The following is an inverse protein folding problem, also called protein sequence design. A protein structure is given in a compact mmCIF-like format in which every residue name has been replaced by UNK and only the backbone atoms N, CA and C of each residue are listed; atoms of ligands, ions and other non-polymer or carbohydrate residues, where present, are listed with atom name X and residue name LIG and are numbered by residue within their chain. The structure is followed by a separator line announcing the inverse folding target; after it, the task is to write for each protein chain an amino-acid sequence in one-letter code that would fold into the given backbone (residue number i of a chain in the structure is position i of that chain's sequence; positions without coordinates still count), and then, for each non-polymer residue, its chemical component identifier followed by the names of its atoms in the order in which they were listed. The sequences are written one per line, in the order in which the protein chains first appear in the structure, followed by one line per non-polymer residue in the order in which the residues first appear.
data_IF_229351410827
#
_entry.id   IF_229351410827
#
_cell.length_a   1.000
_cell.length_b   1.000
_cell.length_c   1.000
_cell.angle_alpha   90.00
_cell.angle_beta   90.00
_cell.angle_gamma   90.00
#
_symmetry.space_group_name_H-M   'P 1'
#
loop_
_entity.id
_entity.type
_entity.pdbx_description
1 polymer ?
#
# COMPACT_ATOMS: atom_id res chain seq x y z
N UNK A 1 17.84 -7.42 -15.77
CA UNK A 1 16.94 -6.82 -14.69
C UNK A 1 15.58 -7.58 -14.85
N UNK A 2 15.01 -7.37 -13.25
CA UNK A 2 14.01 -8.09 -12.85
C UNK A 2 13.05 -7.15 -14.03
N UNK A 3 11.93 -8.20 -14.38
CA UNK A 3 10.48 -7.36 -14.44
C UNK A 3 9.57 -6.53 -14.10
N UNK A 4 9.93 -5.16 -13.75
CA UNK A 4 9.03 -5.16 -12.85
C UNK A 4 7.69 -4.44 -13.35
N UNK A 5 6.47 -4.66 -12.89
CA UNK A 5 5.13 -4.66 -12.74
C UNK A 5 4.61 -3.22 -11.33
N UNK A 6 3.90 -2.44 -12.59
CA UNK A 6 3.53 -1.30 -11.63
C UNK A 6 2.51 -0.81 -11.86
N UNK A 7 1.45 -0.69 -10.85
CA UNK A 7 -0.14 -0.46 -10.39
C UNK A 7 -0.12 0.95 -10.04
N UNK A 8 -1.18 1.22 -9.43
CA UNK A 8 -1.60 2.90 -9.22
C UNK A 8 -3.00 2.59 -8.58
N UNK A 9 -3.05 3.92 -7.23
CA UNK A 9 -4.41 4.04 -7.00
C UNK A 9 -4.75 5.01 -7.22
N UNK A 10 -6.57 5.44 -7.60
CA UNK A 10 -6.86 6.17 -8.89
C UNK A 10 -6.41 7.45 -8.00
N UNK A 11 -6.71 8.32 -6.83
CA UNK A 11 -6.24 9.72 -6.21
C UNK A 11 -4.98 10.25 -7.43
N UNK A 12 -4.02 9.45 -7.97
CA UNK A 12 -2.68 9.62 -8.15
C UNK A 12 -3.29 10.20 -9.71
N UNK A 13 -3.88 10.13 -10.27
CA UNK A 13 -4.81 10.63 -11.62
C UNK A 13 -5.89 11.58 -11.45
N UNK A 14 -6.56 11.82 -10.71
CA UNK A 14 -7.84 12.20 -9.71
C UNK A 14 -7.46 13.72 -9.34
N UNK A 15 -8.68 14.63 -9.00
CA UNK A 15 -8.67 15.50 -7.78
C UNK A 15 -8.12 15.39 -6.76
N UNK A 16 -6.97 15.42 -5.93
CA UNK A 16 -7.12 15.65 -4.71
C UNK A 16 -7.97 16.85 -3.66
N UNK A 17 -8.42 16.17 -3.13
CA UNK A 17 -9.09 17.25 -1.93
C UNK A 17 -8.14 17.23 -0.15
N UNK A 18 -8.37 17.88 0.88
CA UNK A 18 -8.22 17.82 2.02
C UNK A 18 -8.90 18.67 2.89
N UNK A 19 -8.88 18.69 3.95
CA UNK A 19 -9.50 19.48 4.98
C UNK A 19 -9.58 21.02 5.08
N UNK A 20 -8.66 21.57 4.15
CA UNK A 20 -8.19 22.82 4.07
C UNK A 20 -8.73 23.16 2.84
N UNK A 21 -8.23 22.35 1.69
CA UNK A 21 -9.10 22.54 0.24
C UNK A 21 -9.88 21.86 -0.01
N UNK A 22 -11.11 21.91 0.43
CA UNK A 22 -12.42 20.76 0.26
C UNK A 22 -12.47 21.16 -0.99
N UNK A 23 -12.61 21.69 -2.16
CA UNK A 23 -13.02 22.25 -3.37
C UNK A 23 -11.85 21.34 -4.35
N UNK A 24 -10.77 21.02 -3.76
CA UNK A 24 -9.68 19.77 -4.33
C UNK A 24 -8.84 21.15 -4.89
N UNK A 25 -7.74 20.75 -5.32
CA UNK A 25 -6.17 21.55 -5.30
C UNK A 25 -6.64 21.36 -7.38
N UNK A 26 -6.99 20.70 -7.95
CA UNK A 26 -7.39 20.34 -9.42
C UNK A 26 -8.14 20.53 -9.78
N UNK A 27 -8.59 20.44 -11.38
CA UNK A 27 -9.97 19.66 -12.35
C UNK A 27 -10.40 18.55 -11.72
N UNK A 28 -11.61 18.83 -11.66
CA UNK A 28 -12.32 17.18 -11.19
C UNK A 28 -12.18 16.28 -12.80
N UNK A 29 -12.10 15.34 -12.62
CA UNK A 29 -11.90 14.25 -13.96
C UNK A 29 -12.76 12.94 -13.89
N UNK A 30 -13.53 12.80 -14.51
CA UNK A 30 -14.42 11.77 -14.63
C UNK A 30 -13.73 10.27 -14.54
N UNK A 31 -14.20 9.43 -14.68
CA UNK A 31 -13.57 8.41 -14.06
C UNK A 31 -13.17 7.48 -15.89
N UNK A 32 -13.58 8.10 -16.91
CA UNK A 32 -12.88 7.80 -17.86
C UNK A 32 -11.54 8.68 -18.16
N UNK A 33 -11.94 9.83 -17.66
CA UNK A 33 -10.68 10.86 -17.65
C UNK A 33 -9.35 10.38 -17.22
N UNK A 34 -9.80 9.62 -16.13
CA UNK A 34 -8.80 9.43 -14.42
C UNK A 34 -7.74 8.20 -15.54
N UNK A 35 -8.85 7.17 -16.14
CA UNK A 35 -7.95 5.60 -17.15
C UNK A 35 -7.30 6.79 -18.15
N UNK A 36 -7.90 7.44 -19.07
CA UNK A 36 -7.61 8.35 -19.87
C UNK A 36 -5.92 8.75 -19.73
N UNK A 37 -5.77 9.47 -18.27
CA UNK A 37 -4.41 9.86 -17.99
C UNK A 37 -3.67 8.76 -17.34
N UNK A 38 -3.66 8.13 -17.02
CA UNK A 38 -3.29 6.59 -16.60
C UNK A 38 -2.83 6.42 -17.73
N UNK A 39 -3.06 5.78 -18.77
CA UNK A 39 -2.39 5.47 -20.17
C UNK A 39 -1.36 6.48 -20.80
N UNK A 40 -1.31 7.36 -20.40
CA UNK A 40 -0.21 8.26 -20.37
C UNK A 40 1.20 8.27 -19.88
N UNK A 41 1.44 6.75 -19.18
CA UNK A 41 2.17 6.67 -18.37
C UNK A 41 1.84 4.80 -18.45
N UNK A 42 3.03 4.62 -19.60
CA UNK A 42 2.87 3.14 -20.41
C UNK A 42 3.01 1.88 -18.99
N UNK A 43 3.89 2.48 -18.44
CA UNK A 43 4.54 1.23 -17.97
C UNK A 43 3.73 1.01 -16.50
N UNK A 44 2.47 1.60 -16.06
CA UNK A 44 1.11 1.24 -15.46
C UNK A 44 0.29 0.22 -16.12
N UNK A 45 -0.06 -0.42 -15.50
CA UNK A 45 -0.89 -1.99 -16.18
C UNK A 45 -1.82 -2.69 -15.31
N UNK A 46 -1.82 -1.69 -13.94
CA UNK A 46 -2.37 -2.30 -13.32
C UNK A 46 -3.19 -0.94 -12.25
N UNK A 47 -4.63 -0.99 -11.33
CA UNK A 47 -4.72 -0.18 -10.87
C UNK A 47 -5.25 -1.12 -9.60
N UNK A 48 -5.87 0.28 -8.83
CA UNK A 48 -6.55 -0.37 -7.34
C UNK A 48 -7.88 0.30 -7.49
N UNK A 49 -9.04 -0.51 -7.35
CA UNK A 49 -10.24 -0.15 -7.29
C UNK A 49 -10.95 -0.01 -5.65
N UNK A 50 -11.38 1.15 -5.14
CA UNK A 50 -12.07 0.99 -4.06
C UNK A 50 -13.64 0.69 -3.65
N UNK A 51 -14.33 0.04 -3.21
CA UNK A 51 -15.53 -0.23 -3.03
C UNK A 51 -15.85 0.88 -2.59
N UNK A 52 -17.16 1.20 -2.81
CA UNK A 52 -18.13 2.69 -3.00
C UNK A 52 -17.61 3.98 -2.98
N UNK A 53 -16.54 3.97 -3.62
CA UNK A 53 -15.28 5.03 -3.91
C UNK A 53 -15.32 4.78 -5.25
N UNK A 54 -15.07 3.94 -5.88
CA UNK A 54 -14.68 3.68 -7.06
C UNK A 54 -15.93 3.11 -7.83
N UNK A 55 -16.32 2.15 -7.43
CA UNK A 55 -17.08 0.89 -7.88
C UNK A 55 -17.67 0.48 -6.75
N UNK A 56 -19.30 0.23 -7.12
CA UNK A 56 -20.18 -0.34 -6.79
C UNK A 56 -21.19 -1.34 -7.35
N UNK A 57 -22.64 -1.98 -6.92
CA UNK A 57 -23.21 -2.61 -7.78
C UNK A 57 -23.80 -2.49 -9.21
N UNK A 58 -23.62 -1.15 -8.54
CA UNK A 58 -24.63 -0.27 -10.16
C UNK A 58 -23.72 0.03 -11.34
N UNK A 59 -22.34 0.16 -10.68
CA UNK A 59 -21.50 0.68 -11.68
C UNK A 59 -20.05 -0.21 -11.78
N UNK A 60 -20.16 -1.26 -11.04
CA UNK A 60 -18.94 -2.31 -11.36
C UNK A 60 -18.58 -2.50 -12.66
N UNK A 61 -19.52 -3.38 -13.53
CA UNK A 61 -19.42 -3.58 -14.86
C UNK A 61 -18.90 -2.73 -15.78
N UNK A 62 -19.43 -1.23 -15.82
CA UNK A 62 -19.09 -0.37 -16.62
C UNK A 62 -17.77 0.40 -16.33
N UNK A 63 -17.50 0.39 -15.19
CA UNK A 63 -15.80 0.77 -14.90
C UNK A 63 -14.37 -0.32 -15.13
N UNK A 64 -14.96 -1.46 -14.73
CA UNK A 64 -13.92 -2.79 -15.19
C UNK A 64 -13.91 -2.93 -16.67
N UNK A 65 -15.05 -2.60 -17.45
CA UNK A 65 -15.01 -2.41 -18.96
C UNK A 65 -14.51 -1.10 -19.69
N UNK A 66 -14.31 0.18 -18.87
CA UNK A 66 -13.33 1.11 -19.04
C UNK A 66 -11.85 0.64 -18.84
N UNK A 67 -11.76 -0.20 -18.12
CA UNK A 67 -10.02 -0.52 -17.84
C UNK A 67 -9.89 -0.91 -19.01
N UNK A 68 -10.47 -2.42 -19.39
CA UNK A 68 -10.44 -2.94 -20.45
C UNK A 68 -10.19 -2.48 -21.68
N UNK A 69 -11.05 -1.77 -22.24
CA UNK A 69 -10.81 -0.69 -23.37
C UNK A 69 -9.46 0.45 -23.11
N UNK A 70 -9.12 0.55 -21.85
CA UNK A 70 -7.74 1.17 -21.76
C UNK A 70 -6.83 0.46 -21.44
N UNK A 71 -6.69 -1.16 -21.57
CA UNK A 71 -5.52 -2.12 -21.71
C UNK A 71 -5.12 -2.25 -20.24
N UNK A 72 -6.31 -1.68 -18.93
CA UNK A 72 -5.50 -1.86 -17.71
C UNK A 72 -6.26 -3.04 -16.84
N UNK A 73 -5.27 -3.59 -16.29
CA UNK A 73 -5.61 -4.74 -15.32
C UNK A 73 -6.27 -4.09 -13.60
N UNK A 74 -6.96 -5.03 -12.74
CA UNK A 74 -7.29 -4.49 -11.84
C UNK A 74 -5.98 -5.74 -10.71
N UNK A 75 -5.22 -4.96 -9.97
CA UNK A 75 -4.24 -5.21 -9.16
C UNK A 75 -4.81 -5.68 -7.84
N UNK A 76 -5.64 -4.93 -7.38
CA UNK A 76 -6.34 -4.99 -5.94
C UNK A 76 -8.10 -4.50 -5.98
N UNK A 77 -8.43 -4.98 -4.85
CA UNK A 77 -9.47 -4.48 -4.54
C UNK A 77 -9.70 -3.88 -3.29
N UNK A 78 -10.23 -2.93 -2.79
CA UNK A 78 -9.96 -2.62 -1.92
C UNK A 78 -11.31 -2.17 -1.37
N UNK A 79 -11.87 -2.70 0.17
CA UNK A 79 -13.21 -2.41 0.83
C UNK A 79 -13.04 -0.98 1.63
N UNK A 80 -13.84 0.01 0.92
CA UNK A 80 -13.92 1.09 1.83
C UNK A 80 -14.64 1.10 3.26
N UNK A 81 -13.75 1.11 4.09
CA UNK A 81 -13.62 0.59 5.74
C UNK A 81 -13.41 2.24 6.20
N UNK A 82 -13.38 3.23 5.80
CA UNK A 82 -12.88 4.50 6.75
C UNK A 82 -14.15 5.50 5.95
N UNK A 83 -14.37 6.16 4.88
CA UNK A 83 -15.13 7.01 3.97
C UNK A 83 -16.43 7.03 5.09
N UNK A 84 -16.86 6.20 5.07
CA UNK A 84 -18.47 6.44 5.81
C UNK A 84 -18.34 6.63 7.02
N UNK A 85 -19.27 7.70 7.37
CA UNK A 85 -19.19 8.28 8.70
C UNK A 85 -19.49 7.03 10.13
N UNK A 86 -20.11 6.19 9.34
CA UNK A 86 -20.49 5.45 10.18
C UNK A 86 -19.31 3.87 10.58
N UNK A 87 -18.06 4.20 10.11
CA UNK A 87 -17.08 3.55 10.30
C UNK A 87 -16.34 4.83 11.52
N UNK A 88 -16.64 5.54 11.80
CA UNK A 88 -15.47 6.63 12.48
C UNK A 88 -15.21 5.92 13.92
N UNK A 89 -15.77 4.96 14.79
CA UNK A 89 -16.26 4.56 15.85
C UNK A 89 -15.30 2.79 15.65
N UNK A 90 -14.46 2.54 14.45
CA UNK A 90 -14.08 1.04 14.25
C UNK A 90 -15.07 0.55 13.41
N UNK A 91 -14.18 -0.26 12.62
CA UNK A 91 -15.16 -1.53 11.65
C UNK A 91 -15.15 -2.82 12.24
N UNK A 92 -14.24 -3.60 12.46
CA UNK A 92 -13.86 -5.03 12.93
C UNK A 92 -13.72 -4.66 14.45
N UNK A 93 -13.44 -3.37 14.62
CA UNK A 93 -13.29 -3.17 16.29
C UNK A 93 -14.54 -2.64 16.84
N UNK A 94 -15.30 -2.13 16.09
CA UNK A 94 -16.43 -1.39 16.27
C UNK A 94 -17.13 -2.42 17.73
N UNK A 95 -17.68 -1.33 19.22
CA UNK A 95 -18.65 -1.56 19.70
C UNK A 95 -20.06 -2.35 19.16
N UNK A 96 -20.68 -1.54 18.41
CA UNK A 96 -21.70 -2.33 17.76
C UNK A 96 -21.57 -3.52 16.96
N UNK A 97 -21.80 -4.33 17.20
CA UNK A 97 -21.83 -5.54 16.32
C UNK A 97 -22.50 -5.77 15.07
N UNK A 98 -23.53 -4.98 14.87
CA UNK A 98 -23.86 -4.64 13.45
C UNK A 98 -22.72 -4.12 12.31
N UNK A 99 -22.36 -2.79 12.85
CA UNK A 99 -21.51 -2.32 12.28
C UNK A 99 -19.81 -3.18 11.66
N UNK A 100 -19.63 -4.34 12.82
CA UNK A 100 -18.78 -5.19 12.92
C UNK A 100 -19.12 -6.02 11.21
N UNK A 101 -20.92 -6.43 11.46
CA UNK A 101 -21.17 -7.52 10.72
C UNK A 101 -20.99 -6.80 8.93
N UNK A 102 -21.29 -5.36 8.98
CA UNK A 102 -21.38 -4.80 7.74
C UNK A 102 -20.12 -4.63 7.17
N UNK A 103 -18.99 -4.25 7.77
CA UNK A 103 -17.90 -4.16 7.55
C UNK A 103 -16.93 -5.70 7.20
N UNK A 104 -17.06 -6.86 7.36
CA UNK A 104 -17.00 -8.11 7.29
C UNK A 104 -17.79 -8.85 6.10
N UNK A 105 -18.67 -8.34 5.51
CA UNK A 105 -19.81 -8.37 4.43
C UNK A 105 -19.20 -7.01 3.45
N UNK A 106 -18.65 -5.67 3.53
CA UNK A 106 -17.87 -5.05 2.53
C UNK A 106 -16.52 -5.83 2.28
N UNK A 107 -15.66 -6.52 3.11
CA UNK A 107 -14.52 -7.06 2.18
C UNK A 107 -15.21 -8.45 1.85
N UNK A 108 -15.88 -9.05 1.99
CA UNK A 108 -16.19 -10.48 1.41
C UNK A 108 -16.73 -9.77 -0.05
N UNK A 109 -17.52 -8.69 -0.23
CA UNK A 109 -18.29 -8.37 -1.38
C UNK A 109 -16.81 -7.80 -2.22
N UNK A 110 -15.88 -7.00 -1.90
CA UNK A 110 -14.76 -6.68 -2.64
C UNK A 110 -13.83 -8.31 -3.13
N UNK A 111 -13.83 -9.11 -1.99
CA UNK A 111 -13.41 -10.58 -2.43
C UNK A 111 -14.10 -10.78 -3.60
N UNK A 112 -15.63 -10.87 -4.23
CA UNK A 112 -16.15 -11.09 -4.78
C UNK A 112 -16.37 -10.89 -6.53
N UNK A 113 -15.65 -9.14 -6.00
CA UNK A 113 -15.57 -8.35 -6.96
C UNK A 113 -14.21 -8.96 -7.92
N UNK A 114 -13.21 -8.96 -7.00
CA UNK A 114 -12.19 -9.33 -7.23
C UNK A 114 -11.66 -10.61 -7.91
N UNK A 115 -12.51 -11.52 -7.75
CA UNK A 115 -12.45 -13.15 -8.36
C UNK A 115 -12.97 -12.58 -9.85
N UNK A 116 -14.02 -11.60 -9.73
CA UNK A 116 -14.77 -11.33 -10.86
C UNK A 116 -14.15 -10.80 -12.23
N UNK A 117 -12.76 -10.00 -12.06
CA UNK A 117 -12.21 -9.34 -12.60
C UNK A 117 -11.01 -10.03 -13.10
N UNK A 118 -10.93 -11.55 -12.59
CA UNK A 118 -8.98 -12.25 -12.31
C UNK A 118 -8.33 -11.45 -11.19
N UNK A 119 -8.81 -10.42 -10.02
CA UNK A 119 -7.81 -10.34 -9.12
C UNK A 119 -8.16 -10.95 -8.31
N UNK A 120 -6.15 -11.25 -7.43
CA UNK A 120 -6.24 -12.50 -6.97
C UNK A 120 -6.25 -11.69 -5.40
N UNK A 121 -6.21 -10.07 -5.23
CA UNK A 121 -5.92 -9.50 -4.48
C UNK A 121 -7.53 -8.49 -3.54
N UNK A 122 -7.07 -8.69 -2.43
CA UNK A 122 -8.53 -7.58 -1.74
C UNK A 122 -6.99 -6.91 -0.69
N UNK A 123 -7.06 -6.00 -0.83
CA UNK A 123 -6.19 -4.61 0.41
C UNK A 123 -7.48 -4.40 1.80
N UNK A 124 -6.55 -4.77 2.63
CA UNK A 124 -7.58 -4.32 3.68
C UNK A 124 -6.85 -3.61 4.58
N UNK A 125 -7.46 -2.22 4.56
CA UNK A 125 -6.91 -0.83 5.10
C UNK A 125 -7.58 -0.61 6.29
N UNK A 126 -7.31 -1.08 8.22
CA UNK A 126 -7.99 -0.65 9.00
C UNK A 126 -8.00 0.75 9.55
N UNK A 127 -8.23 1.73 8.37
CA UNK A 127 -8.34 3.04 8.65
C UNK A 127 -9.01 3.69 10.02
N UNK A 128 -9.87 2.71 10.99
CA UNK A 128 -10.70 3.18 11.79
C UNK A 128 -11.26 2.37 13.10
N UNK A 129 -9.90 1.05 12.60
CA UNK A 129 -9.92 0.67 14.00
C UNK A 129 -8.92 0.74 15.01
N UNK A 130 -8.65 1.59 15.71
CA UNK A 130 -8.07 1.85 16.69
C UNK A 130 -8.44 2.48 18.02
N UNK A 131 -8.02 4.01 18.43
CA UNK A 131 -8.47 4.92 19.73
C UNK A 131 -7.80 5.96 19.70
N UNK A 132 -8.39 7.00 19.65
CA UNK A 132 -8.04 8.10 20.21
C UNK A 132 -7.67 8.67 21.27
N UNK A 133 -7.95 7.87 22.80
CA UNK A 133 -7.88 8.38 24.11
C UNK A 133 -7.67 6.80 24.91
N UNK A 134 -7.07 7.40 25.81
CA UNK A 134 -7.20 6.26 26.73
C UNK A 134 -7.87 5.80 27.55
N UNK A 135 -8.51 4.59 27.77
CA UNK A 135 -9.72 3.51 28.57
C UNK A 135 -10.90 3.99 27.17
N UNK A 136 -10.59 4.08 26.29
CA UNK A 136 -11.68 4.18 25.10
C UNK A 136 -11.87 2.96 24.70
N UNK A 137 -11.08 2.20 24.56
CA UNK A 137 -11.30 0.46 24.26
C UNK A 137 -10.49 -0.30 25.08
N UNK A 138 -11.54 -1.22 25.01
CA UNK A 138 -10.81 -2.69 25.66
C UNK A 138 -9.89 -3.61 24.28
N UNK A 139 -8.79 -3.34 24.93
CA UNK A 139 -7.64 -3.59 23.83
C UNK A 139 -7.31 -5.39 23.33
N UNK A 140 -7.91 -5.92 24.39
CA UNK A 140 -8.04 -7.61 24.18
C UNK A 140 -9.01 -8.11 23.57
N UNK A 141 -10.16 -7.72 23.59
CA UNK A 141 -11.97 -7.94 22.81
C UNK A 141 -11.17 -6.97 21.25
N UNK A 142 -10.68 -5.72 21.35
CA UNK A 142 -10.64 -5.27 20.04
C UNK A 142 -9.24 -6.25 19.44
N UNK A 143 -8.47 -6.82 19.56
CA UNK A 143 -7.46 -7.78 19.12
C UNK A 143 -8.38 -8.97 18.64
N UNK A 144 -8.99 -10.10 19.23
CA UNK A 144 -9.91 -10.99 19.04
C UNK A 144 -10.68 -10.27 17.94
N UNK A 145 -11.43 -9.80 18.15
CA UNK A 145 -12.61 -8.95 16.95
C UNK A 145 -11.85 -8.97 15.68
N UNK A 146 -10.61 -8.30 15.78
CA UNK A 146 -9.56 -8.35 14.36
C UNK A 146 -9.53 -9.77 13.69
N UNK A 147 -8.98 -10.56 14.62
CA UNK A 147 -8.71 -12.01 14.64
C UNK A 147 -9.67 -12.68 14.09
N UNK A 148 -10.98 -12.80 14.73
CA UNK A 148 -12.25 -13.50 14.37
C UNK A 148 -13.14 -13.07 12.91
N UNK A 149 -12.99 -11.46 12.59
CA UNK A 149 -13.27 -11.23 11.69
C UNK A 149 -12.74 -11.23 10.34
N UNK A 150 -10.98 -11.42 10.58
CA UNK A 150 -10.10 -11.68 9.30
C UNK A 150 -10.32 -13.41 9.09
N UNK A 151 -10.20 -13.88 9.82
CA UNK A 151 -10.96 -15.57 9.92
C UNK A 151 -12.23 -15.58 9.07
N UNK A 152 -13.13 -14.93 9.45
CA UNK A 152 -14.45 -15.34 8.65
C UNK A 152 -14.51 -14.62 7.38
N UNK A 153 -13.21 -13.88 6.92
CA UNK A 153 -13.13 -13.52 5.62
C UNK A 153 -12.10 -14.21 4.83
N UNK A 154 -11.21 -15.13 5.84
CA UNK A 154 -10.26 -15.36 4.63
C UNK A 154 -11.44 -17.18 4.72
N UNK A 155 -12.06 -17.39 5.41
CA UNK A 155 -12.65 -18.72 5.13
C UNK A 155 -13.85 -18.73 4.08
N UNK A 156 -14.23 -16.98 3.52
CA UNK A 156 -15.29 -16.94 2.74
C UNK A 156 -14.95 -17.52 1.77
N UNK A 157 -13.38 -16.86 0.88
CA UNK A 157 -12.96 -16.97 -0.20
C UNK A 157 -11.40 -17.74 -0.38
N UNK A 158 -11.34 -18.77 -0.43
CA UNK A 158 -9.74 -19.35 -0.85
C UNK A 158 -9.23 -19.09 -2.04
N UNK A 159 -9.93 -18.65 -2.94
CA UNK A 159 -8.97 -18.13 -4.29
C UNK A 159 -8.79 -16.73 -3.96
N UNK A 160 -9.14 -16.12 -3.30
CA UNK A 160 -8.42 -14.31 -3.08
C UNK A 160 -7.84 -14.59 -2.12
N UNK A 161 -7.00 -13.90 -2.23
CA UNK A 161 -5.64 -13.23 -0.86
C UNK A 161 -6.27 -12.05 -0.66
N UNK A 162 -6.06 -11.79 1.07
CA UNK A 162 -6.07 -10.93 1.73
C UNK A 162 -4.89 -10.76 1.80
N UNK A 163 -4.83 -9.05 2.20
CA UNK A 163 -3.38 -8.25 1.94
C UNK A 163 -3.87 -7.27 3.60
N UNK A 164 -2.90 -7.14 4.29
CA UNK A 164 -3.05 -6.51 5.68
C UNK A 164 -2.28 -4.64 5.11
N UNK A 165 -2.71 -3.93 4.56
CA UNK A 165 -2.36 -2.31 4.99
C UNK A 165 -2.02 -1.64 6.39
N UNK A 166 -0.78 -1.72 7.01
CA UNK A 166 -0.28 -1.16 8.26
C UNK A 166 -0.04 0.11 8.50
N UNK A 167 -0.58 0.90 8.85
CA UNK A 167 -0.50 2.18 9.25
C UNK A 167 -0.45 2.40 11.08
N UNK A 168 0.57 3.26 11.44
CA UNK A 168 0.76 3.77 12.57
C UNK A 168 -0.73 4.88 13.43
N UNK A 169 -0.81 5.69 12.26
CA UNK A 169 -2.21 6.65 12.75
C UNK A 169 -2.80 7.23 12.01
N UNK A 170 -4.00 7.49 11.50
CA UNK A 170 -4.96 8.08 10.49
C UNK A 170 -6.26 9.35 11.41
N UNK A 171 -6.08 10.46 11.21
CA UNK A 171 -4.99 11.04 11.34
C UNK A 171 -4.87 11.50 12.45
N UNK A 172 -5.58 10.68 13.42
CA UNK A 172 -5.07 11.04 14.89
C UNK A 172 -5.11 9.57 15.73
N UNK A 173 -6.16 8.94 15.29
CA UNK A 173 -6.72 7.48 15.95
C UNK A 173 -5.16 6.60 15.46
N UNK A 174 -4.67 6.35 16.82
CA UNK A 174 -3.88 5.36 16.72
C UNK A 174 -4.55 3.50 16.37
N UNK A 175 -3.85 3.13 15.55
CA UNK A 175 -4.56 2.27 15.19
C UNK A 175 -4.04 0.55 15.66
N UNK A 176 -4.42 -0.19 15.27
CA UNK A 176 -4.27 -1.75 16.29
C UNK A 176 -3.16 -1.98 15.16
N UNK A 177 -3.23 -2.10 13.99
CA UNK A 177 -2.40 -3.09 13.30
C UNK A 177 -1.12 -1.78 12.85
N UNK A 178 -0.42 -1.80 13.14
CA UNK A 178 0.52 -0.11 13.03
C UNK A 178 1.74 -0.25 13.08
N UNK A 179 2.80 -1.63 12.53
CA UNK A 179 4.08 -2.17 12.48
C UNK A 179 3.67 -3.33 11.64
N UNK A 180 5.17 -3.51 10.75
CA UNK A 180 5.54 -4.62 10.37
C UNK A 180 4.84 -5.97 11.21
N UNK A 181 5.87 -5.71 12.12
CA UNK A 181 5.92 -7.02 13.03
C UNK A 181 4.32 -7.00 13.91
N UNK A 182 3.53 -6.10 14.01
CA UNK A 182 2.26 -6.16 14.83
C UNK A 182 1.38 -6.96 13.78
N UNK A 183 1.43 -6.19 12.62
CA UNK A 183 0.85 -7.25 11.09
C UNK A 183 1.29 -8.83 11.35
N UNK A 184 2.27 -8.90 11.28
CA UNK A 184 3.22 -10.47 11.38
C UNK A 184 2.18 -11.00 12.70
N UNK A 185 2.37 -10.45 13.92
CA UNK A 185 1.23 -11.04 15.01
C UNK A 185 0.03 -11.55 14.74
N UNK A 186 -0.58 -10.29 14.27
CA UNK A 186 -1.89 -10.47 13.53
C UNK A 186 -1.99 -11.82 12.75
N UNK A 187 -1.36 -11.94 11.99
CA UNK A 187 -1.69 -12.81 10.77
C UNK A 187 -1.25 -14.44 11.29
N UNK A 188 0.00 -14.53 12.26
CA UNK A 188 0.02 -15.54 12.61
C UNK A 188 -0.93 -15.97 13.62
N UNK A 189 -1.88 -15.39 14.40
CA UNK A 189 -2.80 -15.08 15.23
C UNK A 189 -4.12 -16.18 14.59
N UNK A 190 -4.51 -15.43 13.18
CA UNK A 190 -5.60 -15.83 12.40
C UNK A 190 -5.17 -17.19 11.50
N UNK A 191 -4.16 -17.66 11.56
CA UNK A 191 -3.81 -19.08 10.99
C UNK A 191 -4.30 -19.22 9.31
N UNK A 192 -4.43 -18.41 8.43
CA UNK A 192 -5.17 -19.00 7.48
C UNK A 192 -4.01 -18.53 6.28
N UNK A 193 -3.98 -19.39 5.31
CA UNK A 193 -2.68 -19.36 4.42
C UNK A 193 -3.34 -18.09 3.45
N UNK A 194 -4.16 -18.12 3.24
CA UNK A 194 -4.90 -16.61 2.18
C UNK A 194 -5.00 -15.20 2.46
N UNK A 195 -3.55 -15.09 3.93
CA UNK A 195 -3.34 -13.49 4.21
C UNK A 195 -2.45 -12.95 4.76
N UNK A 196 -1.84 -11.95 3.90
CA UNK A 196 -0.61 -11.73 3.60
C UNK A 196 -0.38 -10.12 4.41
N UNK A 197 0.74 -9.55 4.10
CA UNK A 197 1.08 -7.85 4.23
C UNK A 197 1.15 -7.04 3.29
N UNK A 198 0.01 -6.19 3.15
CA UNK A 198 0.82 -4.84 2.47
C UNK A 198 1.67 -4.00 2.76
N UNK A 199 2.94 -4.11 2.38
CA UNK A 199 3.96 -2.56 3.33
C UNK A 199 3.33 -1.63 2.82
N UNK A 200 3.06 -0.80 2.90
CA UNK A 200 3.14 1.12 2.76
C UNK A 200 4.07 1.51 3.15
N UNK A 201 5.25 1.40 1.85
CA UNK A 201 6.64 1.86 2.53
C UNK A 201 6.89 3.93 2.86
N UNK A 202 5.85 4.51 3.07
CA UNK A 202 5.49 5.59 3.36
C UNK A 202 5.06 5.21 5.52
N UNK A 203 4.12 4.69 4.78
CA UNK A 203 3.41 4.23 6.08
C UNK A 203 4.40 3.41 7.13
N UNK A 204 5.38 2.37 6.69
CA UNK A 204 7.02 2.01 7.30
C UNK A 204 7.63 3.07 7.96
N UNK A 205 8.08 4.21 6.84
CA UNK A 205 8.72 5.71 7.44
C UNK A 205 8.01 6.40 8.57
N UNK A 206 6.79 6.45 8.34
CA UNK A 206 5.54 7.32 9.22
C UNK A 206 5.59 6.61 10.86
N UNK A 207 5.69 5.38 10.83
CA UNK A 207 5.75 4.28 12.26
C UNK A 207 7.43 4.71 12.40
N UNK A 208 8.29 5.21 12.16
CA UNK A 208 9.18 5.08 12.46
C UNK A 208 10.10 3.78 12.22
N UNK A 209 9.78 3.07 11.77
CA UNK A 209 10.65 1.69 11.10
C UNK A 209 11.65 2.02 10.21
N UNK A 210 13.21 1.32 10.22
CA UNK A 210 13.50 1.43 9.04
C UNK A 210 12.91 0.08 8.21
N UNK A 211 12.60 1.06 7.10
CA UNK A 211 11.51 0.28 5.33
C UNK A 211 12.38 -0.91 5.19
N UNK A 212 13.50 -1.13 5.02
CA UNK A 212 14.14 -2.19 4.93
C UNK A 212 14.41 -3.68 5.52
N UNK A 213 13.93 -3.30 7.03
CA UNK A 213 13.38 -3.82 8.01
C UNK A 213 12.18 -4.44 8.19
N UNK A 214 11.67 -3.40 7.90
CA UNK A 214 10.06 -3.93 8.04
C UNK A 214 9.91 -4.83 7.00
N UNK A 215 10.38 -4.60 5.35
CA UNK A 215 9.99 -5.88 4.36
C UNK A 215 10.99 -6.95 4.76
N UNK A 216 11.99 -7.29 5.21
CA UNK A 216 12.60 -7.97 5.84
C UNK A 216 11.95 -9.00 7.13
N UNK A 217 11.47 -8.50 8.19
CA UNK A 217 10.19 -8.63 8.85
C UNK A 217 8.96 -8.95 8.18
N UNK A 218 8.37 -8.52 7.00
CA UNK A 218 7.28 -9.07 6.40
C UNK A 218 7.94 -10.56 5.60
N UNK A 219 8.97 -10.61 5.55
CA UNK A 219 9.29 -11.88 4.61
C UNK A 219 8.57 -12.52 3.80
N UNK A 220 8.19 -13.92 4.12
CA UNK A 220 6.99 -14.14 3.15
C UNK A 220 6.03 -14.74 3.54
N UNK A 221 5.23 -13.09 3.67
CA UNK A 221 3.97 -12.75 3.89
C UNK A 221 3.69 -11.58 3.23
N UNK A 222 5.23 -10.98 2.48
CA UNK A 222 5.04 -9.43 1.79
C UNK A 222 4.55 -10.08 0.45
N UNK A 223 3.56 -9.65 0.34
CA UNK A 223 2.36 -10.07 -0.64
C UNK A 223 1.87 -8.65 -2.03
N UNK A 224 2.12 -7.35 -1.10
CA UNK A 224 1.67 -6.61 -2.49
C UNK A 224 2.38 -4.93 -1.25
N UNK A 225 2.80 -3.96 -1.89
CA UNK A 225 3.51 -2.76 -1.57
C UNK A 225 2.67 -1.79 -1.96
N UNK A 226 2.46 -0.61 -1.11
CA UNK A 226 2.47 0.56 -1.87
C UNK A 226 3.61 1.43 -1.82
N UNK A 227 4.20 2.02 -2.70
CA UNK A 227 5.18 3.45 -2.92
C UNK A 227 4.78 4.14 -3.01
N UNK A 228 5.43 5.34 -1.96
CA UNK A 228 5.28 7.15 -1.44
C UNK A 228 6.69 7.26 -1.07
N UNK A 229 6.20 8.60 -0.22
CA UNK A 229 7.94 9.08 0.05
C UNK A 229 7.19 10.43 1.36
N UNK A 230 7.72 10.65 2.36
CA UNK A 230 7.21 11.29 3.54
C UNK A 230 8.38 11.79 4.45
N UNK A 231 8.42 12.82 5.24
CA UNK A 231 9.31 13.24 5.85
C UNK A 231 9.33 12.53 7.31
N UNK A 232 8.76 11.43 7.36
CA UNK A 232 8.69 10.45 8.67
C UNK A 232 8.23 10.79 9.81
N UNK A 233 6.92 12.07 9.46
CA UNK A 233 5.91 12.83 10.72
C UNK A 233 4.93 12.24 10.32
N UNK A 234 4.42 12.37 8.97
CA UNK A 234 2.87 12.18 8.33
C UNK A 234 3.19 11.30 7.22
N UNK A 235 2.12 10.74 6.91
CA UNK A 235 1.72 10.57 5.54
C UNK A 235 1.49 11.17 4.62
N UNK A 236 2.30 12.07 4.17
CA UNK A 236 2.28 12.93 2.68
C UNK A 236 2.23 12.35 1.57
N UNK A 237 2.28 11.38 1.33
CA UNK A 237 1.87 10.40 -0.08
C UNK A 237 2.74 11.54 -1.05
N UNK A 238 4.39 11.72 -0.77
CA UNK A 238 5.18 11.74 -1.78
C UNK A 238 5.66 11.40 -2.87
N UNK A 239 6.10 12.13 -4.47
CA UNK A 239 6.69 11.09 -4.86
C UNK A 239 7.90 10.37 -4.50
N UNK A 240 7.68 9.36 -4.46
CA UNK A 240 8.65 8.21 -4.03
C UNK A 240 10.12 8.32 -4.82
N UNK A 241 10.81 8.27 -3.82
CA UNK A 241 12.55 8.19 -3.97
C UNK A 241 12.73 9.47 -3.94
N UNK A 242 11.80 10.55 -3.52
CA UNK A 242 12.64 12.32 -3.94
C UNK A 242 12.87 13.21 -2.60
N UNK A 243 12.90 12.08 -1.51
CA UNK A 243 13.60 12.16 0.11
C UNK A 243 14.10 11.62 0.53
N UNK A 244 14.28 9.84 0.69
CA UNK A 244 14.96 8.89 1.34
C UNK A 244 15.75 8.02 0.20
N UNK A 245 16.65 8.69 -0.69
CA UNK A 245 17.25 8.11 -1.67
C UNK A 245 18.06 6.71 -1.30
N UNK A 246 18.68 6.91 -0.49
CA UNK A 246 19.76 5.88 0.68
C UNK A 246 18.98 4.67 1.01
N UNK A 247 17.43 4.95 1.78
CA UNK A 247 16.72 4.07 2.31
C UNK A 247 15.73 3.50 1.21
N UNK A 248 15.37 3.97 0.08
CA UNK A 248 14.86 3.81 -1.04
C UNK A 248 15.48 2.83 -1.92
N UNK A 249 16.89 2.88 -1.83
CA UNK A 249 17.68 2.06 -2.82
C UNK A 249 18.36 0.32 -1.89
N UNK A 250 17.83 0.62 -0.29
CA UNK A 250 18.41 -0.11 0.61
C UNK A 250 16.78 -1.39 0.58
N UNK A 251 15.80 -0.48 0.57
CA UNK A 251 14.14 -0.79 0.50
C UNK A 251 14.07 -1.95 -1.09
N UNK A 252 14.79 -1.43 -2.08
CA UNK A 252 14.57 -2.31 -3.56
C UNK A 252 15.69 -3.13 -3.26
N UNK A 253 17.00 -3.38 -2.73
CA UNK A 253 17.73 -4.49 -2.40
C UNK A 253 16.89 -5.38 -1.68
N UNK A 254 16.26 -5.04 -0.57
CA UNK A 254 15.31 -5.83 0.39
C UNK A 254 14.09 -6.76 -0.28
N UNK A 255 13.62 -6.00 -1.05
CA UNK A 255 12.62 -6.52 -2.12
C UNK A 255 13.44 -7.65 -2.99
N UNK A 256 14.04 -7.37 -3.48
CA UNK A 256 14.76 -8.29 -4.57
C UNK A 256 15.08 -9.47 -3.81
N UNK A 257 15.51 -9.23 -2.70
CA UNK A 257 16.16 -10.37 -1.78
C UNK A 257 15.23 -11.12 -0.92
N UNK A 258 13.77 -10.83 -1.06
CA UNK A 258 12.83 -11.55 -0.28
C UNK A 258 12.15 -12.20 -1.46
N UNK A 259 12.43 -11.73 -2.44
CA UNK A 259 11.53 -12.50 -3.41
C UNK A 259 10.39 -11.65 -4.19
N UNK A 260 9.99 -10.64 -3.38
CA UNK A 260 8.74 -9.96 -4.18
C UNK A 260 8.53 -9.97 -5.32
N UNK A 261 7.36 -10.03 -6.19
CA UNK A 261 7.19 -10.23 -7.53
C UNK A 261 5.77 -10.00 -7.98
N UNK A 262 5.24 -8.68 -6.83
CA UNK A 262 3.85 -8.30 -7.35
C UNK A 262 3.72 -6.90 -7.63
N UNK A 263 2.80 -6.06 -7.91
CA UNK A 263 2.75 -4.58 -8.30
C UNK A 263 3.52 -3.84 -7.51
N UNK A 264 4.05 -2.97 -8.16
CA UNK A 264 4.94 -1.58 -7.54
C UNK A 264 3.36 -0.24 -7.19
N UNK A 265 3.09 -0.96 -6.56
CA UNK A 265 1.56 0.06 -6.57
C UNK A 265 2.20 1.52 -6.16
N UNK A 266 1.57 2.55 -6.85
CA UNK A 266 2.09 3.98 -6.67
C UNK A 266 0.64 4.32 -5.66
N UNK A 267 0.86 4.61 -4.59
CA UNK A 267 -0.43 5.55 -3.66
C UNK A 267 0.28 6.82 -3.37
N UNK A 268 0.06 8.17 -3.96
CA UNK A 268 0.20 9.48 -3.61
C UNK A 268 -0.30 10.10 -3.87
N UNK A 269 -0.86 11.20 -3.31
CA UNK A 269 -1.69 12.21 -3.63
C UNK A 269 -1.03 13.66 -3.81
N UNK A 270 -0.86 13.73 -5.29
CA UNK A 270 -0.66 15.02 -6.20
C UNK A 270 -1.19 15.95 -5.81
N UNK A 271 -1.27 16.83 -4.45
CA UNK A 271 -1.72 17.94 -4.60
C UNK A 271 -1.56 19.48 -5.42
N UNK A 272 -0.58 19.62 -5.47
CA UNK A 272 -0.19 20.92 -6.30
C UNK A 272 0.63 20.15 -7.63
N UNK A 273 0.88 19.12 -7.90
CA UNK A 273 1.83 17.99 -9.02
C UNK A 273 1.16 18.07 -10.01
N UNK A 274 1.67 17.64 -10.91
CA UNK A 274 0.76 17.32 -12.33
C UNK A 274 0.97 15.42 -11.88
N UNK A 275 -0.25 15.02 -11.72
CA UNK A 275 -0.01 13.07 -11.19
C UNK A 275 0.50 12.34 -12.27
N UNK A 276 0.53 12.66 -13.41
CA UNK A 276 1.14 11.98 -14.62
C UNK A 276 2.78 12.27 -14.91
N UNK A 277 2.97 13.14 -14.58
CA UNK A 277 4.47 13.78 -14.13
C UNK A 277 5.45 12.88 -13.21
N UNK A 278 4.11 12.75 -11.64
CA UNK A 278 4.80 12.56 -10.51
C UNK A 278 4.85 11.07 -10.69
N UNK A 279 3.67 10.25 -11.18
CA UNK A 279 3.66 8.77 -11.33
C UNK A 279 4.95 8.62 -12.70
N UNK A 280 5.47 9.35 -13.67
CA UNK A 280 6.06 8.85 -14.45
C UNK A 280 8.02 8.95 -13.95
N UNK A 281 7.92 9.97 -12.61
CA UNK A 281 9.11 10.44 -12.32
C UNK A 281 9.43 9.04 -10.50
N UNK A 282 8.07 8.58 -10.17
CA UNK A 282 8.44 7.89 -9.49
C UNK A 282 9.00 6.32 -9.90
N UNK A 283 8.46 5.92 -11.16
CA UNK A 283 8.82 4.78 -11.97
C UNK A 283 9.80 4.88 -12.02
N UNK A 284 10.37 5.33 -12.56
CA UNK A 284 12.14 6.16 -13.07
C UNK A 284 12.80 5.81 -11.98
N UNK A 285 12.45 6.82 -10.79
CA UNK A 285 13.23 6.62 -9.52
C UNK A 285 13.59 4.83 -9.20
N UNK A 286 12.40 4.26 -9.14
CA UNK A 286 12.49 3.01 -8.89
C UNK A 286 12.95 2.09 -10.24
N UNK A 287 13.43 2.42 -10.94
CA UNK A 287 13.73 1.83 -12.14
C UNK A 287 15.78 2.15 -11.92
N UNK A 288 15.47 3.42 -11.48
CA UNK A 288 17.03 3.86 -11.23
C UNK A 288 18.13 3.08 -10.64
N UNK A 289 16.78 3.07 -9.50
CA UNK A 289 17.24 2.31 -7.92
C UNK A 289 17.86 0.95 -8.53
N UNK A 290 17.16 0.24 -9.04
CA UNK A 290 17.40 -1.47 -9.51
C UNK A 290 18.77 -0.89 -10.47
N UNK A 291 18.98 -0.37 -11.20
CA UNK A 291 20.11 -0.33 -12.12
C UNK A 291 21.11 0.36 -11.40
N UNK A 292 21.07 1.08 -10.29
CA UNK A 292 22.47 1.25 -9.09
C UNK A 292 22.81 -0.06 -8.94
N UNK A 293 21.90 -0.76 -8.32
CA UNK A 293 21.78 -2.12 -7.55
C UNK A 293 22.58 -2.75 -8.64
N UNK A 294 22.06 -2.93 -9.99
CA UNK A 294 23.16 -3.70 -10.58
C UNK A 294 24.15 -3.90 -10.70
N UNK A 295 24.80 -2.40 -10.80
CA UNK A 295 25.81 -1.54 -11.58
C UNK A 295 26.74 -1.79 -10.40
N UNK A 296 26.34 -1.67 -8.89
CA UNK A 296 26.88 -1.66 -7.73
C UNK A 296 27.24 -3.40 -7.46
N UNK A 297 26.61 -4.27 -8.01
CA UNK A 297 26.89 -5.70 -7.61
C UNK A 297 26.20 -6.14 -6.92
N UNK A 298 25.07 -7.35 -6.97
CA UNK A 298 24.69 -8.18 -5.27
C UNK A 298 25.58 -8.77 -4.32
N UNK A 299 26.89 -9.16 -4.85
CA UNK A 299 27.74 -9.99 -4.29
C UNK A 299 28.95 -8.58 -3.07
N UNK A 300 28.60 -7.74 -3.99
CA UNK A 300 29.55 -6.22 -3.17
C UNK A 300 28.45 -5.90 -1.60
N UNK A 301 27.51 -5.78 -1.78
CA UNK A 301 26.71 -5.20 -1.45
C UNK A 301 25.93 -5.93 -0.03
N UNK A 302 26.28 -7.80 -0.61
CA UNK A 302 25.96 -8.75 0.48
C UNK A 302 27.79 -8.83 1.07
N UNK A 303 28.52 -8.39 0.77
CA UNK A 303 29.77 -8.38 1.36
C UNK A 303 30.10 -7.12 2.67
N UNK A 304 29.64 -5.75 1.67
CA UNK A 304 29.12 -4.95 2.95
C UNK A 304 28.66 -5.29 4.16
N UNK A 305 27.28 -5.96 3.98
CA UNK A 305 26.21 -6.29 5.07
C UNK A 305 27.15 -7.33 5.89
N UNK A 306 27.58 -8.14 5.76
CA UNK A 306 28.43 -9.24 6.55
C UNK A 306 29.70 -8.75 7.27
N UNK A 307 30.28 -7.61 6.69
CA UNK A 307 30.60 -6.71 7.21
C UNK A 307 30.47 -6.16 8.23
N UNK A 308 29.21 -5.32 8.32
CA UNK A 308 29.08 -5.04 9.09
C UNK A 308 29.91 -3.36 8.97
N UNK A 309 30.25 -3.12 8.17
CA UNK A 309 31.49 -1.94 8.57
C UNK A 309 30.44 -0.95 7.49
N UNK A 310 30.28 0.79 8.63
CA UNK A 310 29.29 1.64 8.01
C UNK A 310 30.20 2.18 7.39
N UNK A 311 31.37 2.49 6.88
CA UNK A 311 32.31 3.12 6.55
C UNK A 311 32.59 2.75 5.40
N UNK A 312 32.52 1.38 4.59
CA UNK A 312 32.41 0.67 3.33
C UNK A 312 30.98 1.11 2.92
N UNK A 313 29.90 0.89 3.30
CA UNK A 313 28.67 0.78 3.42
C UNK A 313 28.57 2.70 2.16
N UNK A 314 28.59 3.55 3.37
CA UNK A 314 29.18 5.18 3.28
C UNK A 314 30.14 5.24 1.57
N UNK A 315 31.28 4.81 1.59
CA UNK A 315 31.74 4.44 0.40
C UNK A 315 31.26 4.18 -1.03
N UNK A 316 30.87 2.85 -0.31
CA UNK A 316 30.03 2.22 -1.51
C UNK A 316 28.54 3.13 -2.03
N UNK A 317 27.87 3.79 -1.54
CA UNK A 317 27.35 4.84 -1.73
C UNK A 317 27.46 5.84 -2.42
N UNK A 318 28.59 6.05 -1.77
CA UNK A 318 29.03 7.66 -2.29
C UNK A 318 29.66 7.40 -3.69
N UNK A 319 29.89 6.27 -3.89
CA UNK A 319 30.75 6.14 -5.03
C UNK A 319 29.93 5.75 -6.34
N UNK A 320 28.90 5.29 -6.08
CA UNK A 320 27.66 4.71 -6.61
C UNK A 320 26.94 5.87 -7.08
N UNK A 321 26.43 6.83 -6.42
CA UNK A 321 25.60 7.96 -6.31
C UNK A 321 26.58 9.37 -7.06
N UNK A 322 27.46 9.41 -6.64
CA UNK A 322 27.94 10.59 -6.68
C UNK A 322 29.40 10.05 -8.08
N UNK A 323 29.58 9.09 -8.47
CA UNK A 323 30.67 8.94 -8.95
C UNK A 323 33.00 9.15 -9.06
N UNK A 324 32.00 9.41 -7.50
CA UNK A 324 33.23 10.34 -6.76
C UNK A 324 34.52 8.90 -6.45
N UNK A 325 35.95 8.37 -6.60
CA UNK A 325 36.59 7.82 -6.75
C UNK A 325 37.55 8.20 -4.86
#
# INVERSE_FOLDING_TARGET
MKELKFGTCLPVFAQCADRYVQSGYGPRYTMQQVFERITKVPDITGVELVGNWHINDDNFVEVTDMLKDCGLGVCMVVPDLWTQGKWGSGTFTSKDEKIRREAIAEVKKCMDWAASVNCDKVDVWFGQDGFDYPFQMDYQEAWQQLIDGLRECCDYRKDVDLVIEYKLKEPRTNLFVSTAGKTRFLINEVGRDNLGILDDLGHSQAAGENVADGIATCGDLLWAIHVNDNYCQWDDDMMYGSLHTIWSIEAMYWLDRVGYDYYYTLDMNPYREDGIKMAQESIDWIKGYYGLIDRIGKPRIEQVIKSGDATEMSRMMREALLGAK
#
